data_IF_144228596369
#
_entry.id   IF_144228596369
#
_cell.length_a   1.000
_cell.length_b   1.000
_cell.length_c   1.000
_cell.angle_alpha   90.00
_cell.angle_beta   90.00
_cell.angle_gamma   90.00
#
_symmetry.space_group_name_H-M   'P 1'
#
loop_
_entity.id
_entity.type
_entity.pdbx_description
1 polymer ?
#
# COMPACT_ATOMS: atom_id res chain seq x y z
N UNK A 1 -5.10 8.71 -16.47
CA UNK A 1 -4.44 7.52 -16.65
C UNK A 1 -4.31 6.67 -18.30
N UNK A 2 -3.27 6.21 -18.88
CA UNK A 2 -2.93 5.89 -20.03
C UNK A 2 -3.68 4.09 -20.19
N UNK A 3 -3.85 3.74 -21.32
CA UNK A 3 -4.41 2.29 -21.26
C UNK A 3 -3.31 1.37 -21.12
N UNK A 4 -1.67 1.53 -21.35
CA UNK A 4 -0.57 0.92 -20.80
C UNK A 4 -0.33 0.81 -19.28
N UNK A 5 -0.59 2.32 -18.67
CA UNK A 5 -0.48 2.40 -17.27
C UNK A 5 -1.34 1.56 -16.33
N UNK A 6 -2.93 1.62 -16.82
CA UNK A 6 -3.52 0.61 -16.75
C UNK A 6 -3.40 -0.75 -16.16
N UNK A 7 -3.14 -1.23 -17.47
CA UNK A 7 -2.62 -1.92 -17.43
C UNK A 7 -1.21 -3.03 -16.46
N UNK A 8 -0.66 -2.39 -16.64
CA UNK A 8 0.75 -2.50 -15.42
C UNK A 8 0.36 -2.70 -14.10
N UNK A 9 -0.55 -1.69 -13.88
CA UNK A 9 -1.48 -1.85 -12.53
C UNK A 9 -1.97 -3.41 -12.60
N UNK A 10 -2.80 -3.88 -13.11
CA UNK A 10 -3.83 -5.05 -13.42
C UNK A 10 -2.74 -5.97 -13.13
N UNK A 11 -1.51 -6.25 -13.66
CA UNK A 11 -0.21 -7.07 -14.02
C UNK A 11 0.36 -7.10 -12.98
N UNK A 12 0.56 -6.03 -11.88
CA UNK A 12 0.73 -5.81 -10.23
C UNK A 12 0.32 -7.10 -9.25
N UNK A 13 -1.07 -6.95 -9.49
CA UNK A 13 -2.43 -7.84 -8.83
C UNK A 13 -1.71 -8.83 -8.32
N UNK A 14 -1.29 -9.96 -9.09
CA UNK A 14 -0.89 -11.27 -8.18
C UNK A 14 0.29 -10.78 -7.36
N UNK A 15 1.18 -10.08 -7.55
CA UNK A 15 2.14 -9.84 -6.62
C UNK A 15 1.87 -8.93 -5.25
N UNK A 16 1.16 -8.12 -5.48
CA UNK A 16 0.66 -7.05 -4.53
C UNK A 16 -0.47 -8.49 -3.58
N UNK A 17 -0.83 -9.37 -3.62
CA UNK A 17 -2.13 -10.01 -3.25
C UNK A 17 -1.32 -11.41 -2.61
N UNK A 18 0.28 -11.32 -3.15
CA UNK A 18 1.47 -12.21 -2.67
C UNK A 18 2.16 -11.58 -1.31
N UNK A 19 2.64 -10.29 -1.93
CA UNK A 19 3.86 -9.87 -1.38
C UNK A 19 3.18 -8.49 -0.65
N UNK A 20 2.25 -8.16 -0.33
CA UNK A 20 1.36 -6.53 -0.74
C UNK A 20 1.86 -5.77 1.46
N UNK A 21 1.81 -7.30 2.13
CA UNK A 21 2.03 -7.18 3.19
C UNK A 21 3.98 -6.69 3.40
N UNK A 22 4.62 -6.85 3.02
CA UNK A 22 6.09 -7.27 2.49
C UNK A 22 6.85 -6.05 2.11
N UNK A 23 5.71 -5.87 1.33
CA UNK A 23 5.82 -4.21 0.69
C UNK A 23 5.62 -2.88 1.48
N UNK A 24 4.29 -3.10 2.29
CA UNK A 24 4.25 -2.12 3.30
C UNK A 24 5.02 -2.04 3.98
N UNK A 25 5.76 -3.66 5.19
CA UNK A 25 6.58 -3.30 5.75
C UNK A 25 7.50 -2.48 5.53
N UNK A 26 8.25 -2.55 4.50
CA UNK A 26 9.33 -2.21 3.75
C UNK A 26 9.13 -1.10 3.30
N UNK A 27 8.07 -0.01 2.69
CA UNK A 27 7.68 1.15 3.13
C UNK A 27 7.85 1.96 4.23
N UNK A 28 7.30 1.49 5.54
CA UNK A 28 7.05 1.95 6.76
C UNK A 28 8.83 2.15 6.76
N UNK A 29 9.51 1.41 7.13
CA UNK A 29 11.29 0.96 7.36
C UNK A 29 11.79 2.21 6.71
N UNK A 30 11.74 1.75 5.34
CA UNK A 30 12.38 3.60 4.58
C UNK A 30 11.78 4.74 5.29
N UNK A 31 10.34 4.89 4.86
CA UNK A 31 10.06 6.07 5.25
C UNK A 31 10.26 6.84 6.79
N UNK A 32 10.14 5.89 7.71
CA UNK A 32 10.95 6.21 9.19
C UNK A 32 12.12 6.42 9.56
N UNK A 33 13.20 5.55 8.88
CA UNK A 33 14.54 5.77 8.38
C UNK A 33 14.55 7.16 8.14
N UNK A 34 14.35 7.77 6.47
CA UNK A 34 14.69 8.39 5.99
C UNK A 34 14.12 9.59 6.24
N UNK A 35 12.50 9.59 6.63
CA UNK A 35 12.16 11.01 6.94
C UNK A 35 11.32 10.53 8.76
N UNK A 36 12.18 10.67 9.57
CA UNK A 36 12.18 10.60 11.43
C UNK A 36 11.60 11.26 11.98
N UNK A 37 11.32 12.40 11.17
CA UNK A 37 9.77 13.27 11.48
C UNK A 37 8.55 13.30 11.38
N UNK A 38 8.65 12.35 10.53
CA UNK A 38 7.02 12.00 10.38
C UNK A 38 6.93 10.82 11.25
N UNK A 39 7.95 10.09 12.18
CA UNK A 39 7.03 8.84 12.84
C UNK A 39 5.87 9.47 14.04
N UNK A 40 6.38 10.86 14.56
CA UNK A 40 5.13 11.49 15.37
C UNK A 40 4.03 11.40 15.16
N UNK A 41 3.27 11.49 13.86
CA UNK A 41 2.57 11.47 13.09
C UNK A 41 1.56 10.21 13.11
N UNK A 42 2.10 9.20 13.11
CA UNK A 42 1.67 7.92 13.14
C UNK A 42 1.47 7.48 14.67
N UNK A 43 -0.12 6.41 14.46
CA UNK A 43 0.07 5.47 15.63
C UNK A 43 0.92 4.38 15.63
N UNK A 44 1.73 4.52 16.69
CA UNK A 44 2.98 3.49 16.57
C UNK A 44 3.10 1.85 16.95
N UNK A 45 1.46 1.77 17.79
CA UNK A 45 1.14 0.50 18.51
C UNK A 45 0.39 -0.34 17.11
N UNK A 46 -0.30 0.33 16.34
CA UNK A 46 -0.98 -0.57 15.03
C UNK A 46 0.79 -0.59 14.25
N UNK A 47 1.38 0.58 14.16
CA UNK A 47 2.73 -0.11 13.33
C UNK A 47 3.34 -1.09 13.72
N UNK A 48 3.39 -1.74 15.13
CA UNK A 48 4.17 -2.77 15.75
C UNK A 48 3.70 -4.02 15.68
N UNK A 49 1.86 -4.14 15.63
CA UNK A 49 1.39 -4.83 15.92
C UNK A 49 0.95 -5.00 14.62
N UNK A 50 1.37 -4.59 13.41
CA UNK A 50 1.17 -5.11 11.81
C UNK A 50 0.01 -4.78 11.10
N UNK A 51 -1.12 -4.07 12.39
CA UNK A 51 -2.34 -3.76 11.42
C UNK A 51 -2.41 -3.13 10.75
N UNK A 52 -1.47 -1.97 10.59
CA UNK A 52 -1.13 -0.36 9.70
C UNK A 52 -0.74 -0.72 8.28
N UNK A 53 0.74 -1.30 8.09
CA UNK A 53 1.37 -2.20 7.43
C UNK A 53 0.51 -3.25 6.33
N UNK A 54 -0.73 -3.92 7.11
CA UNK A 54 -1.58 -5.03 6.11
C UNK A 54 -2.82 -4.20 5.76
N UNK A 55 -3.56 -3.12 6.65
CA UNK A 55 -4.35 -1.89 6.37
C UNK A 55 -3.67 -1.18 4.97
N UNK A 56 -2.78 -0.94 4.51
CA UNK A 56 -2.39 -0.11 3.89
C UNK A 56 -1.79 -1.16 2.49
N UNK A 57 -1.26 -2.55 2.91
CA UNK A 57 -1.66 -3.17 1.90
C UNK A 57 -3.00 -3.55 1.14
N UNK A 58 -4.33 -3.80 2.01
CA UNK A 58 -5.09 -4.34 1.38
C UNK A 58 -5.85 -3.14 0.76
N UNK A 59 -5.43 -2.05 0.82
CA UNK A 59 -6.04 -0.83 0.66
C UNK A 59 -5.59 -0.90 -0.96
N UNK A 60 -3.71 -0.41 -1.04
CA UNK A 60 -3.23 -0.89 -2.69
C UNK A 60 -3.84 -1.93 -3.43
N UNK A 61 -3.68 -2.88 -2.84
CA UNK A 61 -4.56 -4.05 -3.42
C UNK A 61 -6.06 -3.92 -4.34
N UNK A 62 -6.43 -3.44 -3.24
CA UNK A 62 -8.43 -2.95 -3.68
C UNK A 62 -8.56 -2.01 -4.54
N UNK A 63 -7.20 -0.87 -4.80
CA UNK A 63 -7.34 -0.16 -5.59
C UNK A 63 -6.93 -0.51 -6.86
N UNK A 64 -5.40 -1.23 -6.91
CA UNK A 64 -5.03 -2.15 -7.72
C UNK A 64 -6.51 -2.65 -8.79
N UNK A 65 -6.53 -3.72 -8.31
CA UNK A 65 -8.35 -4.51 -8.36
C UNK A 65 -9.20 -3.64 -9.02
N UNK A 66 -9.40 -2.27 -8.70
CA UNK A 66 -10.86 -1.15 -9.35
C UNK A 66 -9.78 -0.51 -9.84
N UNK A 67 -8.86 -0.35 -10.17
CA UNK A 67 -8.32 0.71 -11.07
C UNK A 67 -8.84 1.84 -12.02
N UNK A 68 -9.83 1.01 -12.88
CA UNK A 68 -10.84 1.61 -13.86
C UNK A 68 -11.94 1.95 -12.99
N UNK A 69 -12.33 1.98 -11.62
CA UNK A 69 -13.58 2.15 -11.24
C UNK A 69 -13.34 2.75 -9.74
N UNK A 70 -11.98 3.61 -9.35
CA UNK A 70 -11.55 4.07 -8.38
C UNK A 70 -12.63 4.89 -7.55
N UNK A 71 -13.40 5.84 -8.55
CA UNK A 71 -14.25 7.00 -7.82
C UNK A 71 -15.63 5.89 -7.17
N UNK A 72 -15.75 4.29 -7.50
CA UNK A 72 -16.81 3.80 -6.80
C UNK A 72 -16.15 3.10 -5.31
N UNK A 73 -15.17 3.19 -5.11
CA UNK A 73 -14.26 2.75 -3.81
C UNK A 73 -14.65 3.56 -2.57
N UNK A 74 -15.23 5.28 -2.82
CA UNK A 74 -14.94 5.89 -1.69
C UNK A 74 -16.21 5.77 -0.46
#
# INVERSE_FOLDING_TARGET
MTKEQIQIIKDCVPILQKNGEDLTNEFYKIMFNDYPEVKPMFNMEKQISGEQPKALAMAILMAAKNIENLENMR
#
